data_IF_159779415946
#
_entry.id   IF_159779415946
#
_cell.length_a   1.000
_cell.length_b   1.000
_cell.length_c   1.000
_cell.angle_alpha   90.00
_cell.angle_beta   90.00
_cell.angle_gamma   90.00
#
_symmetry.space_group_name_H-M   'P 1'
#
loop_
_entity.id
_entity.type
_entity.pdbx_description
1 polymer ?
#
# COMPACT_ATOMS: atom_id res chain seq x y z
N UNK A 1 33.01 -45.99 -44.95
CA UNK A 1 31.71 -46.51 -44.61
C UNK A 1 31.32 -45.47 -43.58
N UNK A 2 30.45 -45.19 -42.87
CA UNK A 2 30.52 -43.38 -42.27
C UNK A 2 30.33 -43.89 -40.61
N UNK A 3 31.07 -42.78 -40.25
CA UNK A 3 30.92 -43.02 -38.68
C UNK A 3 30.12 -41.54 -38.03
N UNK A 4 28.59 -41.70 -38.03
CA UNK A 4 27.88 -40.26 -37.06
C UNK A 4 28.54 -39.82 -36.11
N UNK A 5 28.76 -38.84 -36.11
CA UNK A 5 29.01 -37.93 -35.11
C UNK A 5 27.71 -37.65 -34.21
N UNK A 6 26.76 -38.18 -32.88
CA UNK A 6 25.97 -37.77 -32.04
C UNK A 6 26.40 -36.47 -31.25
N UNK A 7 26.15 -35.58 -31.85
CA UNK A 7 26.08 -34.03 -31.56
C UNK A 7 24.99 -34.06 -30.14
N UNK A 8 25.02 -34.64 -29.12
CA UNK A 8 24.26 -34.51 -27.84
C UNK A 8 23.89 -33.03 -27.54
N UNK A 9 22.67 -32.47 -28.42
CA UNK A 9 22.44 -30.87 -27.72
C UNK A 9 21.66 -30.72 -26.26
N UNK A 10 22.79 -30.36 -25.00
CA UNK A 10 22.11 -30.20 -23.98
C UNK A 10 20.83 -29.33 -24.32
N UNK A 11 19.79 -29.76 -23.20
CA UNK A 11 18.52 -28.25 -23.31
C UNK A 11 19.14 -27.35 -22.73
N UNK A 12 18.83 -26.19 -23.23
CA UNK A 12 19.50 -24.67 -22.28
C UNK A 12 18.78 -24.97 -21.09
N UNK A 13 19.34 -24.56 -20.54
CA UNK A 13 19.00 -24.13 -18.60
C UNK A 13 18.39 -23.03 -18.69
N UNK A 14 17.58 -22.55 -17.80
CA UNK A 14 17.20 -21.36 -17.23
C UNK A 14 18.23 -20.61 -17.33
N UNK A 15 19.13 -20.45 -16.63
CA UNK A 15 20.10 -19.86 -16.63
C UNK A 15 20.84 -19.47 -18.18
N UNK A 16 20.77 -20.60 -19.02
CA UNK A 16 21.67 -20.00 -20.49
C UNK A 16 20.78 -18.64 -21.03
N UNK A 17 19.36 -18.87 -20.46
CA UNK A 17 18.55 -18.25 -21.11
C UNK A 17 18.82 -16.45 -20.47
N UNK A 18 19.06 -16.68 -19.15
CA UNK A 18 19.66 -15.28 -18.46
C UNK A 18 20.45 -14.94 -18.48
N UNK A 19 21.29 -15.61 -19.17
CA UNK A 19 23.09 -14.60 -19.62
C UNK A 19 23.12 -14.56 -20.52
N UNK A 20 22.34 -14.90 -21.97
CA UNK A 20 21.94 -14.90 -23.02
C UNK A 20 20.99 -13.45 -22.73
N UNK A 21 20.07 -12.99 -22.72
CA UNK A 21 19.12 -12.13 -22.33
C UNK A 21 19.96 -11.05 -21.68
N UNK A 22 20.81 -11.02 -21.13
CA UNK A 22 21.69 -10.04 -20.01
C UNK A 22 22.91 -9.44 -20.93
N UNK A 23 23.42 -10.18 -21.63
CA UNK A 23 24.66 -9.75 -22.93
C UNK A 23 23.37 -8.90 -23.70
N UNK A 24 22.46 -9.77 -24.22
CA UNK A 24 21.79 -8.98 -25.10
C UNK A 24 21.25 -7.40 -24.76
N UNK A 25 20.89 -7.25 -23.63
CA UNK A 25 20.37 -5.89 -23.13
C UNK A 25 21.36 -4.97 -22.81
N UNK A 26 22.38 -5.39 -21.95
CA UNK A 26 23.40 -4.40 -21.79
C UNK A 26 23.79 -3.61 -23.12
N UNK A 27 23.89 -4.02 -24.18
CA UNK A 27 24.05 -2.95 -25.66
C UNK A 27 23.12 -1.89 -25.85
N UNK A 28 21.77 -1.82 -24.94
CA UNK A 28 20.73 -1.62 -25.64
C UNK A 28 20.23 -0.87 -24.86
N UNK A 29 20.29 -0.93 -23.36
CA UNK A 29 19.31 0.07 -22.37
C UNK A 29 20.44 1.24 -21.58
N UNK A 30 20.39 2.72 -22.13
CA UNK A 30 20.46 3.67 -21.42
C UNK A 30 19.29 4.28 -21.04
N UNK A 31 18.20 3.15 -19.97
CA UNK A 31 17.46 3.60 -19.86
C UNK A 31 16.74 3.50 -18.41
N UNK A 32 17.35 3.93 -17.47
CA UNK A 32 17.10 4.25 -16.04
C UNK A 32 15.67 2.93 -15.69
N UNK A 33 14.95 3.70 -16.75
CA UNK A 33 13.16 3.36 -15.76
C UNK A 33 12.67 2.18 -15.78
N UNK A 34 13.37 1.41 -17.40
CA UNK A 34 12.84 -0.34 -17.53
C UNK A 34 13.58 -1.11 -16.24
N UNK A 35 14.21 -0.58 -15.95
CA UNK A 35 15.56 -1.92 -15.20
C UNK A 35 14.73 -2.02 -13.66
N UNK A 36 14.29 -0.74 -13.12
CA UNK A 36 13.60 -0.81 -12.12
C UNK A 36 12.46 -1.03 -12.14
N UNK A 37 11.54 -1.36 -13.09
CA UNK A 37 9.93 -1.87 -13.13
C UNK A 37 10.28 -3.58 -13.32
N UNK A 38 11.45 -4.22 -13.90
CA UNK A 38 11.32 -5.29 -13.87
C UNK A 38 11.86 -5.91 -12.76
N UNK A 39 12.99 -5.25 -12.22
CA UNK A 39 13.79 -5.77 -11.06
C UNK A 39 12.96 -6.07 -9.92
N UNK A 40 11.45 -5.07 -9.20
CA UNK A 40 10.29 -5.05 -8.96
C UNK A 40 9.87 -6.25 -9.02
N UNK A 41 9.27 -6.71 -10.39
CA UNK A 41 8.65 -7.96 -10.44
C UNK A 41 9.32 -9.25 -10.35
N UNK A 42 10.85 -9.26 -10.49
CA UNK A 42 11.48 -10.28 -9.98
C UNK A 42 11.63 -10.62 -8.20
N UNK A 43 12.02 -9.62 -7.81
CA UNK A 43 12.57 -9.51 -6.28
C UNK A 43 11.50 -9.51 -5.55
N UNK A 44 10.01 -10.27 -5.88
CA UNK A 44 9.35 -9.68 -4.89
C UNK A 44 9.14 -8.30 -4.28
N UNK A 45 7.66 -7.60 -4.11
CA UNK A 45 7.36 -6.34 -3.97
C UNK A 45 7.85 -6.05 -2.67
N UNK A 46 8.54 -5.20 -2.08
CA UNK A 46 9.49 -4.99 -1.10
C UNK A 46 8.57 -4.12 -0.14
N UNK A 47 8.43 -3.77 1.24
CA UNK A 47 8.08 -1.93 1.97
C UNK A 47 8.62 -1.31 1.29
N UNK A 48 7.98 -0.23 0.74
CA UNK A 48 8.42 1.28 0.63
C UNK A 48 9.26 1.98 1.97
N UNK A 49 10.35 1.78 2.26
CA UNK A 49 10.97 2.74 3.18
C UNK A 49 11.18 4.01 3.06
N UNK A 50 10.44 4.40 2.16
CA UNK A 50 10.10 6.32 1.95
C UNK A 50 9.12 6.64 2.47
N UNK A 51 8.11 5.87 3.38
CA UNK A 51 7.16 6.47 3.74
C UNK A 51 7.17 6.03 5.26
N UNK A 52 8.42 5.53 5.91
CA UNK A 52 8.76 5.35 7.10
C UNK A 52 9.12 6.56 7.71
N UNK A 53 8.10 6.57 9.08
CA UNK A 53 8.48 7.72 9.71
C UNK A 53 7.66 8.31 10.32
N UNK A 54 7.47 9.31 11.24
CA UNK A 54 6.31 10.23 11.72
C UNK A 54 5.50 11.24 10.66
N UNK A 55 4.33 11.12 10.89
CA UNK A 55 3.36 11.68 10.12
C UNK A 55 2.34 12.05 10.75
N UNK A 56 2.16 13.51 10.61
CA UNK A 56 0.49 14.42 11.19
C UNK A 56 -0.71 14.92 10.07
N UNK A 57 -1.50 14.45 10.56
CA UNK A 57 -2.53 14.68 9.66
C UNK A 57 -2.86 16.12 9.79
N UNK A 58 -2.56 16.44 8.16
CA UNK A 58 -3.18 18.31 7.84
C UNK A 58 -4.76 18.27 7.11
N UNK A 59 -5.09 19.03 7.24
CA UNK A 59 -6.20 19.45 6.68
C UNK A 59 -6.20 19.70 4.94
N UNK A 60 -5.18 19.79 4.80
CA UNK A 60 -4.38 20.42 3.34
C UNK A 60 -3.03 20.34 2.88
N UNK A 61 -3.57 20.03 1.45
CA UNK A 61 -1.60 20.07 0.69
C UNK A 61 -1.58 20.80 -0.10
N UNK A 62 -0.43 21.36 -0.86
CA UNK A 62 -0.27 22.03 -2.46
C UNK A 62 -0.08 20.90 -3.23
N UNK A 63 -1.35 21.44 -4.44
CA UNK A 63 -1.43 20.71 -5.63
C UNK A 63 0.26 20.76 -6.00
N UNK A 64 0.56 19.65 -6.24
CA UNK A 64 2.12 19.21 -6.41
C UNK A 64 1.88 18.93 -8.36
N UNK A 65 1.69 19.96 -8.98
CA UNK A 65 1.92 19.94 -10.46
C UNK A 65 2.01 21.31 -10.72
N UNK A 66 3.28 21.47 -11.57
CA UNK A 66 3.56 22.97 -11.93
C UNK A 66 2.77 23.70 -12.60
N UNK A 67 2.35 24.65 -12.24
CA UNK A 67 1.93 25.65 -13.06
C UNK A 67 0.47 25.93 -13.33
N UNK A 68 -0.53 26.03 -12.45
CA UNK A 68 -1.78 27.03 -13.21
C UNK A 68 -2.72 27.26 -11.78
N UNK A 69 -2.89 28.08 -11.43
CA UNK A 69 -3.98 29.13 -10.23
C UNK A 69 -4.10 28.13 -8.71
N UNK A 70 -4.43 29.15 -7.81
CA UNK A 70 -4.21 28.87 -6.27
C UNK A 70 -5.99 27.70 -6.09
N UNK A 71 -6.10 26.94 -7.04
CA UNK A 71 -7.28 26.59 -6.69
C UNK A 71 -7.15 24.77 -6.21
N UNK A 72 -6.41 24.54 -6.35
CA UNK A 72 -5.95 22.75 -6.37
C UNK A 72 -5.55 22.16 -5.35
N UNK A 73 -5.63 22.99 -3.69
CA UNK A 73 -5.57 22.64 -2.71
C UNK A 73 -6.50 20.95 -2.63
N UNK A 74 -5.28 19.97 -2.55
CA UNK A 74 -6.13 18.51 -1.77
C UNK A 74 -6.39 18.81 -0.21
N UNK A 75 -7.93 18.66 0.11
CA UNK A 75 -8.29 18.21 1.48
C UNK A 75 -8.05 17.18 2.08
N UNK A 76 -8.09 17.12 3.39
CA UNK A 76 -8.15 15.68 4.03
C UNK A 76 -9.52 15.74 3.98
N UNK A 77 -10.66 14.40 3.76
CA UNK A 77 -11.44 14.04 3.67
C UNK A 77 -12.17 13.26 5.04
N UNK A 78 -13.46 13.60 4.87
CA UNK A 78 -14.26 13.46 6.87
C UNK A 78 -14.07 11.47 6.56
N UNK A 79 -13.83 10.78 7.74
CA UNK A 79 -13.66 9.52 7.58
C UNK A 79 -15.64 9.29 8.11
N UNK A 80 -16.50 10.00 7.89
CA UNK A 80 -17.32 10.03 8.21
C UNK A 80 -18.53 8.74 7.25
N UNK A 81 -18.02 8.95 5.71
CA UNK A 81 -18.86 7.80 4.56
C UNK A 81 -18.01 6.95 4.96
N UNK A 82 -16.64 6.79 5.63
CA UNK A 82 -15.93 5.36 5.65
C UNK A 82 -17.02 4.58 7.06
N UNK A 83 -17.00 5.34 7.97
CA UNK A 83 -17.37 4.74 9.24
C UNK A 83 -19.04 4.45 9.18
N UNK A 84 -19.86 5.12 8.24
CA UNK A 84 -21.23 5.51 8.06
C UNK A 84 -21.65 3.66 7.15
N UNK A 85 -20.72 3.92 6.26
CA UNK A 85 -20.56 2.53 5.63
C UNK A 85 -20.59 1.32 6.54
N UNK A 86 -19.49 1.60 7.69
CA UNK A 86 -19.11 0.22 8.53
C UNK A 86 -20.31 -0.05 9.12
N UNK A 87 -21.14 0.98 9.65
CA UNK A 87 -22.17 1.05 10.43
C UNK A 87 -22.54 1.46 12.11
N UNK A 88 -21.16 2.76 11.79
CA UNK A 88 -20.82 3.18 13.04
C UNK A 88 -22.02 4.09 13.28
N UNK A 89 -22.47 4.84 14.58
CA UNK A 89 -23.70 5.46 14.92
C UNK A 89 -22.92 7.40 14.42
N UNK A 90 -23.88 7.49 14.19
CA UNK A 90 -23.65 9.32 13.43
C UNK A 90 -23.16 10.19 14.40
N UNK A 91 -23.44 10.11 15.76
CA UNK A 91 -22.15 10.96 16.66
C UNK A 91 -20.88 10.66 16.50
N UNK A 92 -20.18 9.29 16.09
CA UNK A 92 -19.01 8.97 16.16
C UNK A 92 -18.27 9.84 15.32
N UNK A 93 -19.17 9.92 13.77
CA UNK A 93 -18.98 11.09 13.21
C UNK A 93 -18.23 11.96 13.21
N UNK A 94 -18.58 13.30 14.32
CA UNK A 94 -18.30 14.14 14.26
C UNK A 94 -17.06 14.30 15.30
N UNK A 95 -16.85 13.45 16.20
CA UNK A 95 -15.85 13.37 17.05
C UNK A 95 -14.48 12.87 16.25
N UNK A 96 -14.26 11.91 15.11
CA UNK A 96 -12.93 11.42 14.78
C UNK A 96 -12.53 12.39 13.97
N UNK A 97 -13.52 12.82 13.00
CA UNK A 97 -13.20 14.02 12.00
C UNK A 97 -12.16 15.22 12.92
N UNK A 98 -12.26 15.53 14.01
CA UNK A 98 -11.82 16.82 14.78
C UNK A 98 -10.88 16.50 15.77
N UNK A 99 -10.63 14.84 15.58
CA UNK A 99 -9.09 14.72 16.10
C UNK A 99 -8.12 14.50 15.18
N UNK A 100 -6.79 15.22 14.63
CA UNK A 100 -5.80 15.55 14.44
C UNK A 100 -5.44 13.97 14.91
N UNK A 101 -4.87 13.16 13.78
CA UNK A 101 -4.48 11.36 13.73
C UNK A 101 -2.47 12.23 13.78
N UNK A 102 -1.94 11.11 14.11
CA UNK A 102 -0.58 10.72 14.17
C UNK A 102 -0.76 9.52 13.68
N UNK A 103 0.06 9.36 12.58
CA UNK A 103 0.97 7.69 12.29
C UNK A 103 2.57 7.57 12.35
N UNK A 104 2.68 6.22 13.07
CA UNK A 104 4.00 5.88 13.25
C UNK A 104 4.02 4.68 11.89
N UNK A 105 4.99 4.86 10.48
CA UNK A 105 4.91 3.98 9.72
C UNK A 105 6.54 3.61 9.99
N UNK A 106 6.24 2.19 9.89
CA UNK A 106 7.59 1.19 10.07
C UNK A 106 7.84 0.07 9.11
N UNK A 107 9.18 0.06 8.30
CA UNK A 107 9.18 -1.55 7.95
C UNK A 107 10.17 -2.11 8.55
N UNK A 108 9.45 -3.14 9.43
CA UNK A 108 9.89 -4.14 10.25
C UNK A 108 11.03 -4.76 9.68
N UNK A 109 11.07 -5.33 8.18
CA UNK A 109 11.68 -6.32 7.82
C UNK A 109 11.23 -5.56 6.43
N UNK A 110 12.01 -5.95 5.52
CA UNK A 110 11.76 -6.06 3.61
C UNK A 110 10.62 -6.04 3.20
N UNK A 111 9.81 -7.05 4.02
CA UNK A 111 8.05 -7.27 3.95
C UNK A 111 6.88 -7.08 4.96
N UNK A 112 7.72 -6.72 5.49
CA UNK A 112 6.46 -6.42 6.73
C UNK A 112 6.44 -5.29 6.67
N UNK A 113 5.08 -4.56 7.11
CA UNK A 113 4.53 -3.17 7.21
C UNK A 113 3.87 -3.20 8.85
N UNK A 114 4.28 -2.09 9.33
CA UNK A 114 4.08 -1.86 10.45
C UNK A 114 3.09 -0.65 10.30
N UNK A 115 2.44 -0.31 10.96
CA UNK A 115 1.58 1.39 10.97
C UNK A 115 1.12 1.34 12.73
N UNK A 116 1.26 2.34 13.14
CA UNK A 116 0.68 2.49 14.79
C UNK A 116 0.09 3.99 14.54
N UNK A 117 -1.43 3.85 15.10
CA UNK A 117 -2.32 5.19 14.57
C UNK A 117 -2.54 5.76 15.65
N UNK A 118 -2.58 7.20 16.65
CA UNK A 118 -2.68 7.60 17.66
C UNK A 118 -3.43 9.09 17.39
N UNK A 119 -4.13 8.94 18.11
CA UNK A 119 -5.40 10.51 18.23
C UNK A 119 -5.27 10.60 19.88
N UNK A 120 -5.41 12.04 19.63
CA UNK A 120 -5.74 12.48 21.20
C UNK A 120 -6.42 11.45 22.53
N UNK A 121 -8.00 11.04 21.86
CA UNK A 121 -8.61 10.41 22.64
C UNK A 121 -8.18 8.52 22.75
N UNK A 122 -7.20 8.02 21.89
CA UNK A 122 -7.46 6.89 21.79
C UNK A 122 -5.65 6.00 21.93
N UNK A 123 -5.43 4.78 23.30
CA UNK A 123 -4.08 4.93 22.77
C UNK A 123 -3.58 4.14 21.43
N UNK A 124 -2.71 3.97 21.38
CA UNK A 124 -1.91 3.72 19.77
C UNK A 124 -2.43 2.37 19.73
N UNK A 125 -3.17 2.55 18.04
CA UNK A 125 -3.83 1.14 17.07
C UNK A 125 -2.60 1.11 16.13
N UNK A 126 -2.32 -0.29 16.53
CA UNK A 126 -0.89 -1.21 16.03
C UNK A 126 -1.68 -1.58 15.00
N UNK A 127 -1.05 -1.97 13.61
CA UNK A 127 -1.40 -2.87 12.75
C UNK A 127 -0.03 -3.02 11.99
N UNK A 128 -0.02 -4.81 11.82
CA UNK A 128 1.08 -4.94 11.55
C UNK A 128 0.92 -6.10 10.79
N UNK A 129 1.71 -6.28 9.53
CA UNK A 129 1.31 -7.41 8.42
C UNK A 129 2.34 -7.84 7.24
N UNK A 130 2.92 -8.57 6.90
CA UNK A 130 3.52 -9.65 5.60
C UNK A 130 2.81 -8.84 4.06
N UNK A 131 3.63 -8.15 3.35
CA UNK A 131 3.58 -7.94 2.41
C UNK A 131 3.87 -9.06 1.39
N UNK A 132 2.61 -9.53 1.03
CA UNK A 132 2.75 -10.97 0.30
C UNK A 132 1.46 -11.18 -0.54
N UNK A 133 0.28 -10.41 -0.39
CA UNK A 133 -0.34 -10.18 -1.61
C UNK A 133 -2.01 -10.51 -0.67
N UNK A 134 -2.73 -8.99 -1.42
CA UNK A 134 -3.92 -9.12 -0.54
C UNK A 134 -4.62 -10.44 -0.63
N UNK A 135 -5.37 -10.68 0.35
CA UNK A 135 -6.13 -12.12 0.36
C UNK A 135 -5.20 -13.25 0.04
N UNK A 136 -4.04 -13.69 0.27
CA UNK A 136 -3.17 -14.82 -0.18
C UNK A 136 -3.00 -14.99 1.81
N UNK A 137 -1.50 -14.39 2.29
CA UNK A 137 -1.60 -14.98 3.16
C UNK A 137 -2.25 -13.87 4.11
N UNK A 138 -3.67 -14.29 4.68
CA UNK A 138 -3.96 -13.94 5.74
C UNK A 138 -4.07 -13.82 7.17
N UNK A 139 -3.86 -13.13 7.91
CA UNK A 139 -4.10 -13.08 9.38
C UNK A 139 -5.41 -12.85 10.19
N UNK A 140 -5.32 -13.67 10.92
CA UNK A 140 -6.67 -13.77 11.72
C UNK A 140 -6.65 -12.73 12.76
N UNK A 141 -7.69 -11.54 12.78
CA UNK A 141 -7.33 -10.60 13.42
C UNK A 141 -8.50 -10.37 14.76
N UNK A 142 -8.53 -9.49 15.29
CA UNK A 142 -9.77 -9.57 16.40
C UNK A 142 -9.67 -7.67 16.71
N UNK A 143 -10.67 -7.30 16.50
CA UNK A 143 -11.02 -5.38 17.11
C UNK A 143 -10.93 -5.52 18.48
N UNK A 144 -10.04 -4.47 19.60
CA UNK A 144 -9.75 -3.88 20.61
C UNK A 144 -10.71 -4.39 21.71
N UNK A 145 -12.25 -4.95 21.06
CA UNK A 145 -13.01 -5.22 22.12
C UNK A 145 -13.41 -6.56 22.05
N UNK A 146 -12.64 -7.23 20.92
CA UNK A 146 -12.97 -8.75 20.62
C UNK A 146 -14.56 -8.69 19.83
N UNK A 147 -15.06 -7.82 19.74
CA UNK A 147 -16.49 -8.15 19.17
C UNK A 147 -16.47 -8.04 17.50
N UNK A 148 -15.74 -7.71 16.88
CA UNK A 148 -15.70 -8.11 15.73
C UNK A 148 -14.04 -8.75 15.20
N UNK A 149 -13.85 -9.76 14.38
CA UNK A 149 -13.02 -10.70 13.32
C UNK A 149 -12.64 -10.04 11.89
N UNK A 150 -11.91 -10.04 11.36
CA UNK A 150 -11.06 -9.65 10.40
C UNK A 150 -10.01 -10.57 10.07
N UNK A 151 -9.72 -10.61 8.82
CA UNK A 151 -8.86 -11.27 8.14
C UNK A 151 -8.11 -10.29 7.48
N UNK A 152 -6.51 -9.97 8.10
CA UNK A 152 -5.86 -9.16 7.33
C UNK A 152 -4.53 -9.55 6.52
N UNK A 153 -4.39 -8.73 5.53
CA UNK A 153 -3.19 -9.15 4.27
C UNK A 153 -2.39 -7.69 4.16
N UNK A 154 -1.72 -7.70 3.24
CA UNK A 154 -0.74 -6.58 3.22
C UNK A 154 -0.34 -6.93 1.47
N UNK A 155 -0.12 -5.82 0.39
CA UNK A 155 0.70 -5.93 -0.51
C UNK A 155 1.25 -4.80 -0.74
N UNK A 156 1.68 -4.39 -2.02
CA UNK A 156 2.97 -3.33 -2.63
C UNK A 156 2.38 -3.35 -3.65
N UNK A 157 1.71 -1.87 -4.42
CA UNK A 157 1.32 -2.16 -5.11
C UNK A 157 2.43 -1.91 -6.25
N UNK A 158 2.39 -2.22 -7.70
CA UNK A 158 3.94 -1.85 -9.04
C UNK A 158 4.08 -0.53 -8.63
N UNK A 159 3.25 0.56 -8.44
CA UNK A 159 3.63 2.13 -8.44
C UNK A 159 4.67 2.12 -6.86
N UNK A 160 4.66 1.20 -6.07
CA UNK A 160 5.53 1.14 -4.81
C UNK A 160 4.18 1.75 -3.34
N UNK A 161 3.07 1.87 -3.50
CA UNK A 161 1.93 1.89 -2.85
C UNK A 161 2.03 1.37 -2.10
N UNK A 162 1.76 1.00 -0.78
CA UNK A 162 1.68 -0.01 0.13
C UNK A 162 0.41 -0.28 0.56
N UNK A 163 -0.38 -0.70 0.68
CA UNK A 163 -1.31 -1.25 1.41
C UNK A 163 -1.95 -2.49 1.85
N UNK A 164 -2.47 -2.41 3.24
CA UNK A 164 -3.62 -2.82 4.36
C UNK A 164 -5.25 -3.40 3.54
N UNK A 165 -5.61 -4.62 3.29
CA UNK A 165 -7.08 -5.15 3.47
C UNK A 165 -7.12 -5.77 4.64
N UNK A 166 -8.44 -5.48 4.57
CA UNK A 166 -8.88 -6.58 5.62
C UNK A 166 -10.43 -6.86 5.80
N UNK A 167 -10.30 -7.82 5.36
CA UNK A 167 -11.67 -8.96 5.16
C UNK A 167 -12.49 -9.08 6.17
N UNK A 168 -13.61 -8.43 6.03
CA UNK A 168 -14.88 -8.03 7.06
C UNK A 168 -15.61 -9.34 7.46
N UNK A 169 -14.89 -10.49 7.68
CA UNK A 169 -15.62 -11.97 7.81
C UNK A 169 -16.81 -11.91 8.15
N UNK A 170 -17.05 -10.94 8.77
CA UNK A 170 -18.73 -10.62 10.45
C UNK A 170 -19.46 -10.13 9.14
N UNK A 171 -19.38 -9.39 7.92
CA UNK A 171 -19.95 -9.11 7.37
C UNK A 171 -20.83 -9.41 5.85
N UNK A 172 -20.11 -10.85 6.05
CA UNK A 172 -20.47 -11.87 4.97
C UNK A 172 -19.68 -11.42 3.50
N UNK A 173 -19.56 -12.66 2.80
CA UNK A 173 -18.82 -12.02 1.72
C UNK A 173 -18.94 -10.80 0.57
N UNK A 174 -17.50 -10.47 0.03
CA UNK A 174 -17.16 -9.40 -0.40
C UNK A 174 -16.68 -7.87 0.32
N UNK A 175 -17.02 -7.95 1.38
CA UNK A 175 -16.94 -7.08 2.53
C UNK A 175 -15.27 -6.95 2.86
N UNK A 176 -14.63 -5.49 1.71
CA UNK A 176 -13.21 -5.31 2.47
C UNK A 176 -12.88 -3.53 2.85
N UNK A 177 -12.36 -2.91 4.15
CA UNK A 177 -11.35 -2.42 4.16
C UNK A 177 -10.25 -2.83 3.60
N UNK A 178 -9.71 -1.30 2.63
CA UNK A 178 -8.04 -1.46 2.10
C UNK A 178 -7.60 0.76 2.62
N UNK A 179 -6.84 0.12 3.29
CA UNK A 179 -6.14 1.53 3.20
C UNK A 179 -4.30 1.65 2.60
N UNK A 180 -4.49 2.28 1.69
CA UNK A 180 -3.22 2.56 1.09
C UNK A 180 -2.62 3.81 1.10
N UNK A 181 -1.44 3.66 1.09
CA UNK A 181 -0.34 4.65 1.02
C UNK A 181 0.64 5.21 0.62
N UNK A 182 1.54 5.86 0.07
CA UNK A 182 1.73 6.29 -0.72
C UNK A 182 2.39 8.33 -0.55
N UNK A 183 3.97 8.32 -0.87
CA UNK A 183 3.80 10.09 -1.10
C UNK A 183 3.20 10.26 -2.68
N UNK A 184 2.83 11.94 -1.70
CA UNK A 184 1.86 12.79 -2.94
C UNK A 184 2.67 13.52 -4.04
N UNK A 185 4.40 13.47 -3.80
CA UNK A 185 5.64 14.02 -4.75
C UNK A 185 6.65 13.55 -4.25
N UNK A 186 7.76 13.97 -5.19
CA UNK A 186 9.13 13.18 -4.70
C UNK A 186 9.82 13.84 -3.75
N UNK A 187 9.01 15.08 -3.51
CA UNK A 187 9.45 15.91 -2.01
C UNK A 187 9.50 15.13 -0.97
N UNK A 188 8.69 14.19 -0.63
CA UNK A 188 8.71 13.28 0.37
C UNK A 188 7.94 14.04 1.60
N UNK A 189 7.32 15.44 1.52
CA UNK A 189 6.94 15.95 2.34
C UNK A 189 5.54 15.60 2.92
N UNK A 190 4.47 15.32 2.16
CA UNK A 190 3.54 14.49 2.63
C UNK A 190 2.87 13.21 1.85
N UNK A 191 2.28 12.75 3.08
CA UNK A 191 1.93 11.05 2.50
C UNK A 191 0.18 11.09 2.08
N UNK A 192 -0.25 10.79 1.26
CA UNK A 192 -1.38 10.32 1.16
C UNK A 192 -1.38 9.01 1.92
N UNK A 193 -2.87 8.44 2.82
CA UNK A 193 -3.56 7.85 2.83
C UNK A 193 -5.00 7.79 2.53
N UNK A 194 -5.20 6.84 1.18
CA UNK A 194 -6.56 6.43 1.11
C UNK A 194 -7.08 5.38 1.32
N UNK A 195 -8.30 5.65 2.32
CA UNK A 195 -9.01 4.38 2.57
C UNK A 195 -10.15 4.43 1.73
N UNK A 196 -10.88 2.84 1.64
CA UNK A 196 -11.38 2.27 0.86
C UNK A 196 -12.54 1.41 1.31
N UNK A 197 -13.82 1.65 1.49
CA UNK A 197 -14.65 0.10 1.78
C UNK A 197 -15.34 0.05 0.16
N UNK A 198 -15.16 -1.23 0.35
CA UNK A 198 -15.62 -2.37 -0.83
C UNK A 198 -17.26 -3.48 -0.17
N UNK A 199 -17.68 -2.91 -0.38
CA UNK A 199 -18.87 -3.84 -0.17
C UNK A 199 -20.05 -4.27 -1.45
N UNK A 200 -20.50 -5.89 -1.52
CA UNK A 200 -20.86 -6.04 -2.53
C UNK A 200 -22.43 -5.35 -3.08
N UNK A 201 -22.40 -5.61 -4.44
CA UNK A 201 -23.33 -4.37 -5.35
C UNK A 201 -23.52 -3.30 -4.93
N UNK A 202 -22.45 -2.62 -4.33
CA UNK A 202 -21.97 -1.19 -3.61
C UNK A 202 -21.32 -0.37 -4.69
N UNK A 203 -21.00 1.06 -5.09
CA UNK A 203 -20.36 1.71 -5.02
C UNK A 203 -18.92 1.61 -3.69
N UNK A 204 -17.95 1.37 -4.04
CA UNK A 204 -16.73 1.64 -2.90
C UNK A 204 -16.98 3.34 -2.42
N UNK A 205 -17.09 3.17 -1.41
CA UNK A 205 -16.73 4.45 -0.66
C UNK A 205 -15.09 4.95 -0.67
N UNK A 206 -14.64 6.03 -0.99
CA UNK A 206 -12.98 6.44 -0.87
C UNK A 206 -13.05 7.33 -0.24
N UNK A 207 -12.05 7.78 0.60
CA UNK A 207 -11.84 8.56 1.71
C UNK A 207 -9.87 8.79 1.22
N UNK A 208 -10.02 10.05 0.97
CA UNK A 208 -8.35 10.23 1.45
C UNK A 208 -8.02 11.47 2.27
N UNK A 209 -6.67 10.91 2.72
CA UNK A 209 -6.91 11.97 3.96
C UNK A 209 -5.40 12.43 3.65
N UNK A 210 -4.18 13.27 4.47
CA UNK A 210 -3.18 13.66 4.28
C UNK A 210 -2.45 13.97 5.52
N UNK A 211 -1.20 13.66 5.39
CA UNK A 211 -0.31 14.18 6.42
C UNK A 211 1.23 14.77 6.17
N UNK A 212 1.45 15.60 6.68
CA UNK A 212 2.87 15.93 6.75
C UNK A 212 3.88 15.20 7.51
N UNK A 213 5.28 15.29 7.16
CA UNK A 213 6.13 15.01 7.59
C UNK A 213 6.32 15.41 9.00
N UNK A 214 6.65 14.44 10.47
CA UNK A 214 6.79 15.18 11.72
C UNK A 214 8.31 15.45 11.37
N UNK A 215 8.68 16.42 12.15
CA UNK A 215 10.18 17.07 12.37
C UNK A 215 10.56 16.08 13.18
#
# INVERSE_FOLDING_TARGET
MSTHDGKGGKIPTVSDFVEKFTEKTSEQMKSSFIIAKFARVLYGKKCDQSIAGTWTQVSRVPSSTTTVSDEDEKTTDSLCPLLSGLGAPAFVCGIVDRLTTTLTISCTDDYTLRVVDKTPLTKENVTETGLRGIGKEETRCKTKGGRKEYMLSGDVKMDGTNQFACRLISRGDGWWTISERSLTDESGKYLRERNILRAPGKKDVVVDRYFERSK
#
